data_IF_814378615026
#
_entry.id   IF_814378615026
#
_cell.length_a   1.000
_cell.length_b   1.000
_cell.length_c   1.000
_cell.angle_alpha   90.00
_cell.angle_beta   90.00
_cell.angle_gamma   90.00
#
_symmetry.space_group_name_H-M   'P 1'
#
loop_
_entity.id
_entity.type
_entity.pdbx_description
1 polymer ?
#
# COMPACT_ATOMS: atom_id res chain seq x y z
N UNK A 1 9.83 -0.54 -4.45
CA UNK A 1 11.37 -0.09 -4.68
C UNK A 1 11.70 -0.49 -6.03
N UNK A 2 11.70 -2.07 -5.89
CA UNK A 2 12.38 -2.22 -6.89
C UNK A 2 11.97 -1.94 -8.94
N UNK A 3 11.31 -1.95 -8.56
CA UNK A 3 10.47 -1.17 -9.59
C UNK A 3 10.81 0.22 -10.36
N UNK A 4 10.17 0.98 -9.01
CA UNK A 4 10.92 2.50 -9.14
C UNK A 4 12.38 2.63 -9.22
N UNK A 5 13.37 1.81 -8.58
CA UNK A 5 14.70 1.87 -8.99
C UNK A 5 14.92 1.49 -10.50
N UNK A 6 14.58 0.39 -11.18
CA UNK A 6 14.68 -0.50 -12.41
C UNK A 6 14.66 0.80 -13.28
N UNK A 7 13.14 1.63 -13.33
CA UNK A 7 12.87 2.57 -13.92
C UNK A 7 14.12 4.01 -13.82
N UNK A 8 14.40 4.61 -12.89
CA UNK A 8 14.84 5.13 -12.34
C UNK A 8 16.70 4.87 -13.34
N UNK A 9 16.76 3.79 -13.03
CA UNK A 9 18.21 3.12 -13.79
C UNK A 9 17.94 3.20 -15.37
N UNK A 10 16.87 2.99 -16.01
CA UNK A 10 16.64 3.43 -17.17
C UNK A 10 16.53 4.43 -17.94
N UNK A 11 16.58 4.76 -18.84
CA UNK A 11 16.58 6.28 -19.70
C UNK A 11 15.37 6.74 -20.36
N UNK A 12 14.27 6.38 -18.85
CA UNK A 12 13.04 6.70 -18.95
C UNK A 12 12.26 7.62 -17.75
N UNK A 13 13.19 8.95 -17.89
CA UNK A 13 13.24 9.98 -17.13
C UNK A 13 11.71 10.39 -17.06
N UNK A 14 10.84 10.49 -18.41
CA UNK A 14 9.37 10.85 -18.25
C UNK A 14 8.63 9.31 -17.37
N UNK A 15 8.98 8.53 -17.28
CA UNK A 15 8.43 6.83 -16.41
C UNK A 15 8.42 7.08 -14.95
N UNK A 16 10.17 7.88 -14.92
CA UNK A 16 10.10 8.08 -13.11
C UNK A 16 9.59 9.28 -12.77
N UNK A 17 9.30 10.48 -13.50
CA UNK A 17 8.85 11.57 -13.23
C UNK A 17 7.14 11.39 -12.46
N UNK A 18 6.21 10.49 -13.58
CA UNK A 18 5.37 9.94 -13.53
C UNK A 18 5.09 9.24 -11.99
N UNK A 19 5.95 8.44 -11.59
CA UNK A 19 5.87 7.90 -10.54
C UNK A 19 6.38 8.35 -8.92
N UNK A 20 7.39 9.60 -9.63
CA UNK A 20 7.32 10.55 -8.55
C UNK A 20 6.14 11.54 -8.41
N UNK A 21 4.90 11.92 -9.02
CA UNK A 21 4.08 12.42 -9.20
C UNK A 21 2.78 11.41 -8.87
N UNK A 22 2.51 10.20 -8.47
CA UNK A 22 1.92 9.42 -7.74
C UNK A 22 1.48 9.81 -6.54
N UNK A 23 2.23 9.56 -5.92
CA UNK A 23 2.16 10.24 -4.69
C UNK A 23 1.14 11.78 -3.80
N UNK A 24 1.78 12.64 -5.08
CA UNK A 24 1.44 13.96 -5.11
C UNK A 24 -0.10 14.08 -5.60
N UNK A 25 0.08 13.44 -6.68
CA UNK A 25 -2.08 13.35 -7.50
C UNK A 25 -2.73 12.68 -6.45
N UNK A 26 -1.91 11.51 -5.53
CA UNK A 26 -2.61 10.37 -3.88
C UNK A 26 -3.25 11.52 -3.03
N UNK A 27 -1.96 12.55 -2.82
CA UNK A 27 -2.44 13.34 -1.85
C UNK A 27 -3.92 14.79 -2.38
N UNK A 28 -3.47 14.75 -3.47
CA UNK A 28 -4.35 15.73 -3.91
C UNK A 28 -5.92 15.30 -3.88
N UNK A 29 -6.02 13.73 -4.54
CA UNK A 29 -7.11 13.10 -4.14
C UNK A 29 -7.87 13.01 -2.88
N UNK A 30 -7.36 12.39 -2.28
CA UNK A 30 -7.47 12.40 -0.71
C UNK A 30 -8.04 13.83 -0.20
N UNK A 31 -7.56 14.98 -0.18
CA UNK A 31 -7.54 16.10 0.18
C UNK A 31 -8.86 16.63 -0.78
N UNK A 32 -9.24 16.33 -1.60
CA UNK A 32 -10.49 16.49 -2.56
C UNK A 32 -11.36 15.80 -1.77
N UNK A 33 -11.10 14.38 -1.69
CA UNK A 33 -12.45 13.32 -0.67
C UNK A 33 -12.70 13.95 0.38
N UNK A 34 -11.20 14.44 1.40
CA UNK A 34 -12.22 14.87 2.90
C UNK A 34 -12.77 16.09 2.69
N UNK A 35 -12.37 17.09 2.09
CA UNK A 35 -13.27 18.14 1.88
C UNK A 35 -14.39 18.24 1.34
N UNK A 36 -15.38 16.60 0.98
CA UNK A 36 -16.62 16.67 0.82
C UNK A 36 -16.82 15.73 1.06
N UNK A 37 -16.33 14.91 2.16
CA UNK A 37 -16.89 13.94 3.51
C UNK A 37 -17.53 14.25 4.54
N UNK A 38 -18.63 13.64 4.69
CA UNK A 38 -19.49 13.65 6.44
C UNK A 38 -18.55 13.00 6.98
N UNK A 39 -18.26 13.65 8.45
CA UNK A 39 -17.36 13.23 9.54
C UNK A 39 -17.97 11.48 9.88
N UNK A 40 -18.92 10.97 9.85
CA UNK A 40 -18.98 9.38 9.45
C UNK A 40 -18.27 8.59 8.94
N UNK A 41 -18.42 9.33 8.09
CA UNK A 41 -17.35 8.51 6.47
C UNK A 41 -15.98 8.86 6.55
N UNK A 42 -15.85 10.00 7.45
CA UNK A 42 -14.42 10.25 7.45
C UNK A 42 -13.66 8.85 8.62
N UNK A 43 -14.32 9.34 9.92
CA UNK A 43 -13.76 8.19 10.37
C UNK A 43 -13.55 6.53 9.79
N UNK A 44 -14.54 6.32 8.76
CA UNK A 44 -14.90 4.87 8.72
C UNK A 44 -13.25 4.51 7.45
N UNK A 45 -13.49 5.65 6.30
CA UNK A 45 -12.03 5.97 5.64
C UNK A 45 -11.11 6.08 6.51
N UNK A 46 -10.59 6.73 7.64
CA UNK A 46 -9.36 6.54 8.35
C UNK A 46 -9.04 5.40 8.91
N UNK A 47 -9.79 4.96 9.35
CA UNK A 47 -9.90 3.33 9.98
C UNK A 47 -9.10 2.13 9.05
N UNK A 48 -9.94 2.69 7.70
CA UNK A 48 -9.30 1.73 6.56
C UNK A 48 -7.73 2.09 6.04
N UNK A 49 -7.83 3.12 5.89
CA UNK A 49 -6.42 3.66 5.75
C UNK A 49 -5.75 3.43 6.49
N UNK A 50 -5.75 3.62 8.23
CA UNK A 50 -4.84 2.73 9.05
C UNK A 50 -4.30 1.72 8.87
N UNK A 51 -5.54 0.89 8.50
CA UNK A 51 -5.64 -1.02 8.57
C UNK A 51 -4.45 -0.92 6.86
N UNK A 52 -4.80 -0.33 6.15
CA UNK A 52 -4.07 -0.70 4.96
C UNK A 52 -2.51 -0.33 5.13
N UNK A 53 -2.20 1.03 6.05
CA UNK A 53 -0.96 1.30 5.97
C UNK A 53 -0.31 0.05 7.12
N UNK A 54 -1.18 -0.49 8.18
CA UNK A 54 -0.33 -1.22 8.60
C UNK A 54 -0.12 -2.84 8.15
N UNK A 55 -1.21 -2.98 7.07
CA UNK A 55 -0.99 -4.14 6.17
C UNK A 55 0.13 -3.64 5.03
N UNK A 56 1.25 -2.97 4.82
CA UNK A 56 1.75 -2.24 4.16
C UNK A 56 2.73 -2.63 4.43
N UNK A 57 2.96 -1.99 6.09
CA UNK A 57 4.15 -2.36 7.06
C UNK A 57 4.33 -3.89 7.01
N UNK A 58 3.27 -4.68 6.93
CA UNK A 58 3.30 -6.06 7.45
C UNK A 58 4.12 -7.12 6.47
N UNK A 59 3.88 -6.41 5.04
CA UNK A 59 4.52 -6.77 3.93
C UNK A 59 5.44 -6.65 3.88
N UNK A 60 6.11 -5.79 4.42
CA UNK A 60 7.44 -5.21 4.13
C UNK A 60 8.53 -5.46 5.29
N UNK A 61 8.08 -5.71 6.00
CA UNK A 61 8.46 -6.81 7.50
C UNK A 61 8.62 -8.05 6.99
N UNK A 62 7.78 -9.06 6.52
CA UNK A 62 7.83 -9.97 6.05
C UNK A 62 8.46 -10.38 4.48
N UNK A 63 8.14 -9.10 3.93
CA UNK A 63 9.36 -9.61 2.44
C UNK A 63 10.75 -9.58 2.73
N UNK A 64 10.80 -8.69 3.78
CA UNK A 64 12.49 -8.85 4.25
C UNK A 64 13.12 -9.83 5.00
N UNK A 65 12.21 -10.47 6.08
CA UNK A 65 12.34 -11.54 6.28
C UNK A 65 12.30 -12.62 5.77
N UNK A 66 11.64 -12.86 4.98
CA UNK A 66 12.07 -13.90 3.97
C UNK A 66 12.68 -14.05 3.03
N UNK A 67 13.31 -12.89 2.82
CA UNK A 67 14.60 -12.63 1.76
C UNK A 67 15.81 -12.89 2.52
N UNK A 68 15.55 -13.47 4.01
CA UNK A 68 17.16 -14.05 4.61
C UNK A 68 17.17 -15.36 4.14
N UNK A 69 15.86 -16.12 4.18
CA UNK A 69 15.91 -17.64 4.32
C UNK A 69 15.41 -18.40 2.76
N UNK A 70 14.91 -17.15 1.67
CA UNK A 70 14.19 -17.93 -0.09
C UNK A 70 15.13 -16.98 -0.63
N UNK A 71 14.61 -17.02 -1.88
CA UNK A 71 15.20 -16.27 -2.97
C UNK A 71 13.85 -15.29 -3.31
N UNK A 72 14.42 -14.00 -3.10
CA UNK A 72 13.69 -12.92 -3.71
C UNK A 72 12.22 -13.02 -3.92
N UNK A 73 12.29 -13.63 -5.17
CA UNK A 73 10.66 -13.65 -5.71
C UNK A 73 9.80 -14.76 -4.95
N UNK A 74 10.67 -15.87 -4.72
CA UNK A 74 9.65 -16.29 -3.84
C UNK A 74 9.25 -15.65 -2.28
N UNK A 75 9.67 -15.28 -1.67
CA UNK A 75 9.80 -14.24 -0.64
C UNK A 75 8.89 -13.09 -1.07
N UNK A 76 9.20 -12.73 -2.00
CA UNK A 76 7.70 -11.62 -2.19
C UNK A 76 6.62 -12.04 -2.10
N UNK A 77 6.48 -13.28 -3.22
CA UNK A 77 4.81 -13.72 -3.55
C UNK A 77 4.12 -14.37 -2.26
N UNK A 78 5.39 -15.02 -1.18
CA UNK A 78 4.75 -15.47 -0.05
C UNK A 78 4.19 -14.22 0.75
N UNK A 79 5.14 -13.11 0.55
CA UNK A 79 4.49 -11.71 1.63
C UNK A 79 2.97 -11.20 1.01
N UNK A 80 3.37 -11.31 -0.20
CA UNK A 80 2.26 -10.88 -1.04
C UNK A 80 0.76 -11.46 -0.80
N UNK A 81 1.37 -13.05 -0.85
CA UNK A 81 0.07 -14.25 -0.52
C UNK A 81 -0.56 -13.74 1.67
N UNK A 82 0.30 -13.12 2.22
CA UNK A 82 0.20 -12.83 3.45
C UNK A 82 -0.89 -11.73 3.36
N UNK A 83 -0.31 -10.52 2.94
CA UNK A 83 -0.36 -9.56 2.51
C UNK A 83 -2.46 -9.68 2.03
N UNK A 84 -2.71 -9.97 0.95
CA UNK A 84 -3.71 -10.57 0.67
C UNK A 84 -4.45 -10.80 1.14
N UNK A 85 -4.14 -11.50 1.81
CA UNK A 85 -5.22 -12.59 3.41
C UNK A 85 -5.39 -11.72 4.36
N UNK A 86 -4.08 -10.61 5.01
CA UNK A 86 -4.58 -9.60 5.64
C UNK A 86 -5.55 -9.00 5.25
N UNK A 87 -5.89 -8.42 4.15
CA UNK A 87 -6.81 -7.39 3.68
C UNK A 87 -7.97 -7.91 3.55
N UNK A 88 -8.28 -8.90 3.04
CA UNK A 88 -9.65 -9.80 2.77
C UNK A 88 -10.29 -9.93 4.47
N UNK A 89 -9.20 -10.52 5.88
CA UNK A 89 -9.46 -10.55 6.34
C UNK A 89 -9.99 -9.09 7.35
N UNK A 90 -9.24 -7.78 7.10
CA UNK A 90 -9.45 -6.96 7.83
C UNK A 90 -10.76 -5.99 7.57
N UNK A 91 -11.50 -6.33 5.95
CA UNK A 91 -12.34 -6.34 5.63
C UNK A 91 -13.81 -6.67 6.52
N UNK A 92 -13.44 -7.69 7.25
CA UNK A 92 -14.64 -8.63 7.39
C UNK A 92 -14.42 -8.71 8.94
N UNK A 93 -13.10 -8.29 9.53
CA UNK A 93 -13.16 -7.36 10.33
C UNK A 93 -13.53 -6.03 10.64
N UNK A 94 -13.54 -5.15 9.72
CA UNK A 94 -14.24 -3.85 9.97
C UNK A 94 -15.63 -3.96 9.72
N UNK A 95 -15.96 -4.53 9.16
CA UNK A 95 -17.53 -4.84 9.22
C UNK A 95 -18.62 -5.48 9.91
N UNK A 96 -17.50 -5.96 11.38
CA UNK A 96 -18.73 -6.29 12.84
C UNK A 96 -18.28 -5.42 13.73
N UNK A 97 -17.66 -4.10 13.53
CA UNK A 97 -17.38 -2.81 14.03
C UNK A 97 -18.18 -1.55 13.68
N UNK A 98 -19.06 -1.79 12.52
CA UNK A 98 -19.71 -1.05 11.94
C UNK A 98 -21.02 -1.50 11.90
#
# INVERSE_FOLDING_TARGET
MVIALLLSQSKYLFLSGIITALPILTLINMGMQMKNMKEDTFHSVLQNTVFGAVGMLLFTVLAFLLTTWFKPNISVICSLAVYAVFMLSGKYIMSMFT
#
